data_IF_168403606308
#
_entry.id   IF_168403606308
#
_cell.length_a   1.000
_cell.length_b   1.000
_cell.length_c   1.000
_cell.angle_alpha   90.00
_cell.angle_beta   90.00
_cell.angle_gamma   90.00
#
_symmetry.space_group_name_H-M   'P 1'
#
loop_
_entity.id
_entity.type
_entity.pdbx_description
1 polymer ?
#
# COMPACT_ATOMS: atom_id res chain seq x y z
N UNK A 1 2.15 -47.16 -26.96
CA UNK A 1 2.61 -47.49 -25.73
C UNK A 1 2.66 -46.32 -24.22
N UNK A 2 1.99 -45.87 -23.57
CA UNK A 2 1.95 -44.98 -23.16
C UNK A 2 2.71 -45.50 -21.80
N UNK A 3 3.72 -45.01 -21.18
CA UNK A 3 4.90 -45.66 -19.74
C UNK A 3 3.72 -44.41 -18.83
N UNK A 4 2.81 -44.57 -18.54
CA UNK A 4 2.79 -43.71 -17.23
C UNK A 4 3.44 -43.97 -16.00
N UNK A 5 4.56 -42.79 -16.43
CA UNK A 5 5.15 -42.54 -14.85
C UNK A 5 4.44 -42.39 -13.28
N UNK A 6 4.13 -43.35 -12.82
CA UNK A 6 3.49 -42.88 -11.69
C UNK A 6 4.63 -42.49 -10.98
N UNK A 7 4.38 -40.61 -10.23
CA UNK A 7 4.88 -40.16 -9.42
C UNK A 7 4.51 -40.75 -7.91
N UNK A 8 5.49 -41.03 -7.28
CA UNK A 8 5.92 -41.28 -6.05
C UNK A 8 5.36 -40.46 -5.31
N UNK A 9 4.83 -41.08 -4.12
CA UNK A 9 3.97 -40.13 -3.19
C UNK A 9 5.39 -39.96 -2.12
N UNK A 10 6.79 -40.00 -1.97
CA UNK A 10 7.57 -39.17 -1.16
C UNK A 10 8.29 -38.48 -1.84
N UNK A 11 8.33 -38.42 -3.53
CA UNK A 11 8.85 -37.27 -4.63
C UNK A 11 7.58 -35.85 -4.07
N UNK A 12 6.20 -36.23 -3.89
CA UNK A 12 5.09 -35.35 -3.21
C UNK A 12 5.32 -34.99 -2.36
N UNK A 13 5.66 -35.23 -0.84
CA UNK A 13 5.91 -35.22 -0.08
C UNK A 13 7.13 -34.24 0.46
N UNK A 14 8.76 -34.60 -0.23
CA UNK A 14 9.73 -33.81 0.08
C UNK A 14 9.86 -32.39 -0.63
N UNK A 15 8.35 -32.36 -1.60
CA UNK A 15 8.31 -30.85 -2.17
C UNK A 15 7.37 -30.24 -1.32
N UNK A 16 6.73 -30.48 -0.88
CA UNK A 16 5.84 -29.99 0.00
C UNK A 16 6.32 -29.35 1.43
N UNK A 17 7.05 -30.03 1.59
CA UNK A 17 7.53 -29.85 2.58
C UNK A 17 9.03 -28.44 2.74
N UNK A 18 9.50 -28.73 1.24
CA UNK A 18 10.45 -27.35 1.28
C UNK A 18 9.48 -26.31 0.82
N UNK A 19 8.49 -26.42 0.53
CA UNK A 19 7.75 -25.47 -0.37
C UNK A 19 7.00 -24.54 1.39
N UNK A 20 6.91 -25.75 2.15
CA UNK A 20 6.04 -25.20 3.66
C UNK A 20 7.03 -24.53 4.43
N UNK A 21 8.60 -24.52 4.40
CA UNK A 21 9.82 -24.47 4.91
C UNK A 21 9.99 -22.74 4.05
N UNK A 22 9.87 -22.63 3.11
CA UNK A 22 10.50 -21.42 2.24
C UNK A 22 9.11 -20.46 3.08
N UNK A 23 8.26 -20.82 2.72
CA UNK A 23 6.54 -19.96 2.67
C UNK A 23 6.71 -19.61 4.60
N UNK A 24 7.22 -20.45 5.22
CA UNK A 24 7.45 -20.48 7.11
C UNK A 24 8.11 -18.88 6.71
N UNK A 25 9.40 -18.98 6.23
CA UNK A 25 10.11 -17.70 5.86
C UNK A 25 9.92 -16.66 5.14
N UNK A 26 8.78 -16.60 4.27
CA UNK A 26 9.03 -15.47 3.18
C UNK A 26 7.63 -14.74 3.67
N UNK A 27 6.20 -15.21 4.49
CA UNK A 27 5.55 -14.71 4.99
C UNK A 27 5.55 -13.38 5.74
N UNK A 28 6.36 -13.77 7.16
CA UNK A 28 6.67 -12.91 7.85
C UNK A 28 8.03 -11.74 7.04
N UNK A 29 8.58 -12.10 6.19
CA UNK A 29 9.16 -11.26 5.64
C UNK A 29 8.40 -10.07 4.42
N UNK A 30 7.16 -10.63 4.10
CA UNK A 30 6.56 -10.24 3.33
C UNK A 30 5.45 -8.88 3.96
N UNK A 31 5.33 -9.55 4.86
CA UNK A 31 4.42 -8.67 6.10
C UNK A 31 5.18 -7.41 6.33
N UNK A 32 6.16 -7.83 6.99
CA UNK A 32 7.47 -6.49 7.09
C UNK A 32 7.81 -5.53 5.57
N UNK A 33 7.85 -5.74 4.79
CA UNK A 33 7.91 -5.77 3.81
C UNK A 33 6.27 -4.74 3.09
N UNK A 34 5.78 -4.84 2.82
CA UNK A 34 3.83 -4.09 2.97
C UNK A 34 4.07 -3.07 3.67
N UNK A 35 4.19 -3.35 5.12
CA UNK A 35 4.53 -2.26 5.99
C UNK A 35 5.49 -1.42 5.66
N UNK A 36 6.77 -1.22 5.21
CA UNK A 36 7.44 -0.45 4.57
C UNK A 36 7.27 0.20 3.24
N UNK A 37 6.44 -0.29 2.47
CA UNK A 37 5.63 0.18 1.27
C UNK A 37 4.76 1.20 1.41
N UNK A 38 4.11 0.77 2.74
CA UNK A 38 2.71 1.61 3.07
C UNK A 38 3.15 2.99 3.54
N UNK A 39 4.32 3.06 4.26
CA UNK A 39 4.77 3.89 5.13
C UNK A 39 5.72 5.10 4.22
N UNK A 40 6.44 4.48 2.93
CA UNK A 40 6.73 4.76 2.00
C UNK A 40 5.73 5.77 0.94
N UNK A 41 4.50 5.57 0.65
CA UNK A 41 3.48 5.59 0.10
C UNK A 41 3.06 6.84 0.93
N UNK A 42 2.79 6.57 2.22
CA UNK A 42 2.55 7.79 2.84
C UNK A 42 3.27 8.85 2.98
N UNK A 43 4.76 8.90 2.98
CA UNK A 43 5.74 9.73 3.30
C UNK A 43 5.61 10.42 1.58
N UNK A 44 5.31 9.89 0.42
CA UNK A 44 4.95 10.22 -0.68
C UNK A 44 4.34 11.48 -1.02
N UNK A 45 2.71 10.70 -0.37
CA UNK A 45 1.35 11.87 -0.28
C UNK A 45 1.49 13.18 0.51
N UNK A 46 2.28 12.69 1.85
CA UNK A 46 2.57 14.04 2.51
C UNK A 46 3.63 14.88 1.67
N UNK A 47 4.59 14.70 1.15
CA UNK A 47 5.30 15.50 0.43
C UNK A 47 4.80 16.20 -0.75
N UNK A 48 3.73 15.11 -1.37
CA UNK A 48 2.71 15.93 -2.58
C UNK A 48 2.05 17.23 -1.98
N UNK A 49 1.68 16.68 -0.86
CA UNK A 49 0.72 18.00 -0.46
C UNK A 49 0.62 19.03 -0.03
N UNK A 50 2.16 18.49 0.56
CA UNK A 50 3.28 20.25 1.32
C UNK A 50 3.52 20.55 -0.06
N UNK A 51 3.95 19.78 -0.97
CA UNK A 51 4.80 20.53 -2.53
C UNK A 51 3.07 21.54 -3.31
N UNK A 52 2.03 20.80 -3.04
CA UNK A 52 0.78 21.60 -3.99
C UNK A 52 0.70 22.78 -3.00
N UNK A 53 0.33 23.00 -1.23
CA UNK A 53 -0.06 24.07 -0.85
C UNK A 53 1.00 25.08 -0.66
N UNK A 54 2.46 24.52 -1.04
CA UNK A 54 3.42 25.54 -1.16
C UNK A 54 3.67 26.44 -2.20
N UNK A 55 3.12 24.97 -3.46
CA UNK A 55 2.85 26.07 -5.02
C UNK A 55 1.37 27.15 -5.05
N UNK A 56 0.36 26.43 -4.04
CA UNK A 56 -0.41 27.66 -3.83
C UNK A 56 -0.11 28.75 -3.27
N UNK A 57 0.63 28.56 -1.60
CA UNK A 57 0.82 29.84 -1.46
C UNK A 57 1.97 30.89 -2.19
N UNK A 58 2.71 30.31 -2.97
CA UNK A 58 3.55 31.49 -4.27
C UNK A 58 2.27 32.33 -5.14
N UNK A 59 1.42 31.57 -5.58
CA UNK A 59 0.26 32.28 -6.21
C UNK A 59 -0.52 32.99 -5.57
N UNK A 60 -0.80 32.38 -3.98
CA UNK A 60 -1.93 33.25 -3.33
C UNK A 60 -1.31 34.22 -2.34
N UNK A 61 -0.19 35.39 -2.61
CA UNK A 61 0.28 35.90 -1.69
C UNK A 61 0.62 35.19 -0.09
N UNK A 62 0.94 33.65 -0.25
CA UNK A 62 1.38 32.92 1.20
C UNK A 62 0.59 33.07 1.90
N UNK A 63 -0.83 33.03 1.46
CA UNK A 63 -1.65 32.13 2.27
C UNK A 63 -2.17 30.89 1.64
N UNK A 64 -2.00 29.79 3.03
CA UNK A 64 -2.00 28.75 2.64
C UNK A 64 -3.52 28.10 1.88
N UNK A 65 -4.17 27.07 1.56
CA UNK A 65 -5.45 26.46 1.43
C UNK A 65 -6.07 26.25 2.76
N UNK A 66 -7.66 26.94 2.69
CA UNK A 66 -7.97 27.06 3.82
C UNK A 66 -9.66 25.59 3.89
N UNK A 67 -9.35 24.43 4.49
CA UNK A 67 -10.58 23.97 4.37
C UNK A 67 -11.42 24.48 5.17
N UNK A 68 -12.38 25.06 4.84
CA UNK A 68 -13.50 25.78 5.89
C UNK A 68 -14.64 24.72 4.71
N UNK A 69 -15.04 23.72 5.96
CA UNK A 69 -16.58 23.28 5.79
C UNK A 69 -17.35 24.67 5.90
N UNK A 70 -18.88 24.81 5.24
CA UNK A 70 -19.20 25.67 5.24
C UNK A 70 -20.52 25.26 6.20
N UNK A 71 -20.30 24.94 7.65
CA UNK A 71 -20.96 24.65 8.67
C UNK A 71 -22.50 24.96 8.69
N UNK A 72 -22.91 26.09 8.16
CA UNK A 72 -24.25 26.08 8.01
C UNK A 72 -24.95 26.19 6.29
N UNK A 73 -24.43 25.53 5.66
CA UNK A 73 -24.82 24.68 4.24
C UNK A 73 -25.01 23.45 4.50
N UNK A 74 -25.98 22.94 4.39
CA UNK A 74 -26.46 21.65 4.42
C UNK A 74 -26.27 20.74 3.59
N UNK A 75 -26.15 21.29 1.90
CA UNK A 75 -25.49 20.56 1.24
C UNK A 75 -24.19 20.74 1.10
N UNK A 76 -23.34 21.34 1.53
CA UNK A 76 -22.34 21.45 1.38
C UNK A 76 -21.29 19.94 1.14
N UNK A 77 -21.26 19.32 0.24
CA UNK A 77 -20.69 18.63 -0.07
C UNK A 77 -19.19 18.83 -0.53
N UNK A 78 -18.89 19.28 0.60
CA UNK A 78 -17.19 19.76 0.89
C UNK A 78 -16.61 18.48 1.31
N UNK A 79 -16.11 17.55 0.78
CA UNK A 79 -15.48 16.20 1.38
C UNK A 79 -13.99 17.13 2.02
N UNK A 80 -14.17 16.85 3.39
CA UNK A 80 -13.05 17.23 3.75
C UNK A 80 -11.72 16.37 3.23
N UNK A 81 -11.00 17.10 2.15
CA UNK A 81 -10.28 16.52 1.89
C UNK A 81 -9.05 16.39 2.67
N UNK A 82 -9.16 15.75 3.78
CA UNK A 82 -7.99 14.41 4.26
C UNK A 82 -8.36 12.93 4.13
#
# INVERSE_FOLDING_TARGET
>A
MHSNRGFTLIELLVVIAIIALLMGLLIPALGAAREKTRRVACMGNVRQFILGAQAYASDFREYLPVGLSDARNPEDEHTPVL
#
